data_IF_870879498243
#
_entry.id   IF_870879498243
#
_cell.length_a   1.000
_cell.length_b   1.000
_cell.length_c   1.000
_cell.angle_alpha   90.00
_cell.angle_beta   90.00
_cell.angle_gamma   90.00
#
_symmetry.space_group_name_H-M   'P 1'
#
loop_
_entity.id
_entity.type
_entity.pdbx_description
1 polymer ?
#
# COMPACT_ATOMS: atom_id res chain seq x y z
N UNK A 1 -7.11 20.29 -9.68
CA UNK A 1 -5.71 18.82 -9.46
C UNK A 1 -6.68 17.96 -8.32
N UNK A 2 -6.47 16.61 -8.30
CA UNK A 2 -7.41 16.30 -7.07
C UNK A 2 -5.95 15.63 -6.74
N UNK A 3 -5.85 15.43 -5.14
CA UNK A 3 -5.11 15.32 -4.06
C UNK A 3 -5.40 13.98 -3.84
N UNK A 4 -4.58 12.67 -3.47
CA UNK A 4 -5.23 11.43 -2.66
C UNK A 4 -5.04 12.01 -1.41
N UNK A 5 -5.79 10.77 -0.32
CA UNK A 5 -5.67 11.21 1.14
C UNK A 5 -6.12 9.67 1.43
N UNK A 6 -4.97 8.96 2.68
CA UNK A 6 -5.28 8.18 3.15
C UNK A 6 -6.44 7.87 4.38
N UNK A 7 -7.57 7.12 4.26
CA UNK A 7 -8.73 6.80 4.66
C UNK A 7 -8.33 6.07 5.82
N UNK A 8 -7.67 4.96 5.54
CA UNK A 8 -7.50 3.71 6.43
C UNK A 8 -6.55 2.91 5.82
N UNK A 9 -5.85 1.81 6.91
CA UNK A 9 -4.97 0.91 6.51
C UNK A 9 -5.45 -0.34 7.57
N UNK A 10 -5.23 -1.50 6.84
CA UNK A 10 -5.70 -2.52 7.82
C UNK A 10 -4.67 -3.96 7.44
N UNK A 11 -4.62 -4.98 7.95
CA UNK A 11 -4.13 -6.21 7.40
C UNK A 11 -4.88 -7.45 7.80
N UNK A 12 -4.90 -8.09 7.11
CA UNK A 12 -5.68 -9.47 6.80
C UNK A 12 -5.00 -10.54 7.86
N UNK A 13 -3.66 -10.34 8.07
CA UNK A 13 -2.86 -11.06 9.09
C UNK A 13 -2.57 -10.64 10.49
N UNK A 14 -2.78 -8.94 10.71
CA UNK A 14 -2.73 -8.58 12.16
C UNK A 14 -3.98 -8.15 12.57
N UNK A 15 -4.57 -7.85 13.52
CA UNK A 15 -5.41 -7.07 14.44
C UNK A 15 -4.82 -5.91 14.24
N UNK A 16 -6.10 -4.71 14.20
CA UNK A 16 -5.87 -3.09 14.12
C UNK A 16 -4.56 -3.22 15.70
N UNK A 17 -3.91 -2.50 15.42
CA UNK A 17 -2.64 -2.11 16.18
C UNK A 17 -1.65 -3.11 16.67
N UNK A 18 -1.82 -3.94 16.41
CA UNK A 18 -0.75 -5.39 16.50
C UNK A 18 -0.24 -5.40 15.56
N UNK A 19 1.45 -5.76 16.04
CA UNK A 19 2.64 -6.04 14.93
C UNK A 19 3.02 -7.77 14.86
N UNK A 20 3.65 -7.67 13.82
CA UNK A 20 4.17 -9.39 13.58
C UNK A 20 4.91 -9.49 15.24
N UNK A 21 4.90 -11.22 15.59
CA UNK A 21 5.58 -11.85 16.36
C UNK A 21 7.27 -11.32 16.18
N UNK A 22 7.87 -11.29 14.98
CA UNK A 22 9.40 -10.54 14.61
C UNK A 22 9.23 -9.91 13.62
N UNK A 23 8.93 -8.16 14.25
CA UNK A 23 9.10 -7.67 13.04
C UNK A 23 10.46 -7.09 12.41
N UNK A 24 11.62 -7.66 12.68
CA UNK A 24 12.58 -7.70 11.73
C UNK A 24 12.81 -8.72 10.84
N UNK A 25 11.79 -9.81 10.91
CA UNK A 25 11.26 -10.84 10.18
C UNK A 25 10.27 -11.25 9.58
N UNK A 26 9.54 -10.76 8.53
CA UNK A 26 7.93 -10.67 8.09
C UNK A 26 7.51 -10.09 6.66
N UNK A 27 6.48 -11.09 6.51
CA UNK A 27 5.89 -10.57 5.85
C UNK A 27 4.31 -10.55 5.62
N UNK A 28 3.84 -9.11 5.41
CA UNK A 28 2.82 -8.06 5.85
C UNK A 28 1.96 -7.95 4.99
N UNK A 29 0.75 -8.89 4.44
CA UNK A 29 -0.03 -8.28 3.43
C UNK A 29 -0.90 -6.87 4.55
N UNK A 30 -1.09 -5.54 3.39
CA UNK A 30 -1.53 -4.50 3.98
C UNK A 30 -2.61 -4.10 2.72
N UNK A 31 -4.00 -3.66 3.00
CA UNK A 31 -4.62 -2.93 1.97
C UNK A 31 -5.07 -1.69 2.89
N UNK A 32 -4.85 -0.67 1.64
CA UNK A 32 -5.00 0.72 2.36
C UNK A 32 -6.28 1.17 1.51
N UNK A 33 -6.86 2.11 1.88
CA UNK A 33 -8.56 2.97 1.48
C UNK A 33 -7.76 4.59 1.12
N UNK A 34 -7.78 4.38 -0.33
CA UNK A 34 -7.30 6.14 -0.40
C UNK A 34 -8.46 6.67 -1.50
N UNK A 35 -8.82 7.89 -1.24
CA UNK A 35 -9.79 8.56 -1.71
C UNK A 35 -9.30 10.48 -2.31
N UNK A 36 -9.61 10.79 -2.86
CA UNK A 36 -9.47 12.44 -3.10
C UNK A 36 -10.15 13.10 -1.81
N UNK A 37 -9.05 13.96 -1.70
CA UNK A 37 -9.30 14.39 -1.03
C UNK A 37 -10.61 15.30 -0.65
N UNK A 38 -11.74 15.30 0.52
CA UNK A 38 -13.20 15.59 0.70
C UNK A 38 -13.61 14.98 0.39
N UNK A 39 -13.52 13.61 -0.12
CA UNK A 39 -14.45 12.16 -0.44
C UNK A 39 -13.94 11.37 0.71
N UNK A 40 -15.68 10.94 1.63
CA UNK A 40 -15.28 9.44 2.18
C UNK A 40 -15.64 8.20 1.19
N UNK A 41 -15.47 8.20 0.24
CA UNK A 41 -15.57 7.20 -0.57
C UNK A 41 -14.42 6.78 -1.17
N UNK A 42 -13.26 5.72 -1.44
CA UNK A 42 -12.19 6.06 -2.02
C UNK A 42 -12.35 4.32 -1.99
N UNK A 43 -10.80 4.13 -3.33
CA UNK A 43 -10.21 2.57 -3.80
C UNK A 43 -9.83 2.02 -2.97
N UNK A 44 -9.41 0.68 -3.12
CA UNK A 44 -8.43 -0.43 -2.25
C UNK A 44 -7.50 -0.76 -2.83
N UNK A 45 -6.25 -0.18 -2.40
CA UNK A 45 -4.61 -0.24 -2.82
C UNK A 45 -4.02 -1.40 -2.23
N UNK A 46 -3.16 -2.55 -2.59
CA UNK A 46 -3.04 -3.35 -1.70
C UNK A 46 -1.07 -3.60 -1.69
N UNK A 47 -0.77 -3.59 -0.83
CA UNK A 47 1.09 -4.18 -1.01
C UNK A 47 1.49 -5.06 0.12
N UNK A 48 2.18 -5.86 -0.27
CA UNK A 48 3.40 -6.65 0.81
C UNK A 48 4.45 -5.95 1.68
N UNK A 49 4.23 -5.80 3.00
CA UNK A 49 5.30 -4.86 3.84
C UNK A 49 6.01 -6.10 4.19
N UNK A 50 7.08 -6.06 3.70
CA UNK A 50 8.69 -7.23 3.73
C UNK A 50 9.52 -6.67 4.23
N UNK A 51 10.31 -7.42 5.53
CA UNK A 51 11.64 -7.44 5.64
C UNK A 51 13.16 -7.67 4.50
N UNK A 52 13.58 -7.39 4.76
CA UNK A 52 14.74 -8.16 3.49
C UNK A 52 15.21 -9.76 3.65
N UNK A 53 15.37 -10.03 4.93
CA UNK A 53 15.45 -11.42 5.23
C UNK A 53 14.18 -12.37 5.17
N UNK A 54 12.93 -12.21 5.27
CA UNK A 54 11.95 -13.23 5.21
C UNK A 54 11.34 -12.73 3.64
N UNK A 55 12.18 -11.92 2.57
CA UNK A 55 11.80 -11.66 1.36
C UNK A 55 12.81 -12.72 0.87
N UNK A 56 13.64 -12.61 0.96
CA UNK A 56 14.85 -14.11 0.94
C UNK A 56 14.23 -15.00 0.88
N UNK A 57 14.07 -15.11 2.23
CA UNK A 57 13.51 -16.89 2.53
C UNK A 57 12.27 -17.54 1.68
N UNK A 58 11.58 -16.36 1.76
CA UNK A 58 9.92 -16.59 0.43
C UNK A 58 10.49 -17.29 -1.18
N UNK A 59 11.81 -17.03 -1.63
CA UNK A 59 12.39 -17.24 -3.15
C UNK A 59 11.48 -16.53 -3.55
N UNK A 60 10.72 -15.78 -3.39
CA UNK A 60 10.43 -14.84 -4.93
C UNK A 60 11.08 -13.79 -5.51
N UNK A 61 11.58 -14.21 -7.07
CA UNK A 61 12.17 -13.21 -7.42
C UNK A 61 11.45 -12.58 -8.66
N UNK A 62 11.51 -11.62 -8.97
CA UNK A 62 10.86 -10.55 -10.18
C UNK A 62 11.18 -9.37 -9.73
N UNK A 63 10.40 -8.53 -10.54
CA UNK A 63 9.91 -7.00 -10.17
C UNK A 63 9.01 -7.26 -9.07
N UNK A 64 9.32 -6.14 -8.53
CA UNK A 64 9.14 -5.87 -6.79
C UNK A 64 7.60 -4.78 -6.67
N UNK A 65 7.17 -4.97 -7.32
CA UNK A 65 5.75 -4.03 -7.71
C UNK A 65 4.60 -4.60 -6.44
N UNK A 66 4.32 -3.27 -5.95
CA UNK A 66 3.17 -3.73 -4.71
C UNK A 66 4.60 -4.55 -3.26
N UNK A 67 5.40 -3.98 -3.28
CA UNK A 67 6.26 -4.50 -2.10
C UNK A 67 7.08 -3.18 -0.98
N UNK A 68 6.52 -3.17 -0.48
CA UNK A 68 6.87 -1.96 0.55
C UNK A 68 8.59 -2.64 1.38
N UNK A 69 9.41 -2.32 1.54
CA UNK A 69 10.50 -2.64 1.79
C UNK A 69 11.21 -1.86 3.01
N UNK A 70 11.31 -3.25 4.35
CA UNK A 70 11.13 -2.05 6.00
C UNK A 70 12.44 -3.20 6.26
N UNK A 71 13.16 -2.48 6.83
CA UNK A 71 13.97 -3.00 8.34
C UNK A 71 13.47 -3.82 9.41
N UNK A 72 11.94 -2.92 10.05
CA UNK A 72 11.36 -3.75 10.86
C UNK A 72 10.18 -3.00 10.69
N UNK A 73 8.97 -3.86 10.89
CA UNK A 73 8.02 -3.69 10.73
C UNK A 73 7.21 -2.23 11.98
N UNK A 74 6.46 -1.34 11.15
CA UNK A 74 6.15 -0.36 12.41
C UNK A 74 4.68 0.39 11.71
N UNK A 75 3.78 0.09 12.41
CA UNK A 75 2.32 0.88 11.35
C UNK A 75 2.81 2.20 11.32
N UNK A 76 3.32 3.09 12.13
CA UNK A 76 3.85 4.54 12.04
C UNK A 76 4.68 4.98 10.44
N UNK A 77 5.60 3.70 10.56
CA UNK A 77 6.88 3.54 9.35
C UNK A 77 6.07 3.40 8.04
N UNK A 78 4.97 2.18 8.09
CA UNK A 78 4.27 2.03 7.02
C UNK A 78 2.82 3.47 6.60
N UNK A 79 2.59 3.87 7.37
CA UNK A 79 1.21 4.93 7.19
C UNK A 79 2.75 6.31 6.54
N UNK A 80 3.82 6.44 6.94
CA UNK A 80 4.81 7.48 7.02
C UNK A 80 5.39 7.20 5.64
N UNK A 81 5.25 6.21 4.70
CA UNK A 81 5.63 5.99 3.32
C UNK A 81 4.31 5.57 2.19
N UNK A 82 3.20 5.52 2.88
CA UNK A 82 2.27 5.57 2.31
C UNK A 82 1.83 7.09 1.86
N UNK A 83 2.30 8.13 2.87
CA UNK A 83 1.97 9.43 2.94
C UNK A 83 2.89 10.10 2.26
N UNK A 84 3.97 9.89 1.90
CA UNK A 84 5.27 9.78 0.93
C UNK A 84 4.70 9.72 -0.81
N UNK A 85 4.55 8.37 -0.60
CA UNK A 85 4.42 8.05 -1.45
C UNK A 85 2.76 9.06 -2.35
N UNK A 86 1.74 9.42 -1.42
CA UNK A 86 0.86 9.89 -2.22
C UNK A 86 0.38 11.48 -2.08
N UNK A 87 1.83 12.31 -1.72
CA UNK A 87 2.11 13.58 -1.53
C UNK A 87 2.54 13.92 -3.19
N UNK A 88 3.28 12.80 -3.93
CA UNK A 88 3.59 12.46 -5.13
C UNK A 88 2.63 12.35 -6.21
N UNK A 89 1.57 11.57 -5.63
CA UNK A 89 0.20 11.36 -6.50
C UNK A 89 -0.54 12.06 -7.52
N UNK A 90 -0.82 12.86 -6.85
CA UNK A 90 -2.16 14.45 -7.45
C UNK A 90 -1.94 14.74 -9.13
N UNK A 91 -2.92 13.99 -9.14
CA UNK A 91 -3.36 14.22 -10.86
C UNK A 91 -4.48 15.22 -11.05
N UNK A 92 -5.10 15.34 -12.63
CA UNK A 92 -6.34 15.54 -13.05
C UNK A 92 -7.48 15.18 -12.25
N UNK A 93 -7.23 13.79 -12.82
CA UNK A 93 -8.63 13.01 -12.35
C UNK A 93 -8.09 11.63 -11.54
N UNK A 94 -9.56 11.60 -10.95
CA UNK A 94 -9.25 10.29 -9.96
C UNK A 94 -8.25 8.67 -10.86
N UNK A 95 -8.98 8.62 -12.08
CA UNK A 95 -8.41 7.59 -12.99
C UNK A 95 -6.72 7.79 -12.87
N UNK A 96 -5.93 9.12 -12.89
CA UNK A 96 -4.99 9.03 -13.08
C UNK A 96 -3.81 9.36 -12.43
N UNK A 97 -4.75 9.54 -10.92
CA UNK A 97 -4.24 9.22 -9.59
C UNK A 97 -4.13 8.17 -9.46
N UNK A 98 -5.00 7.64 -9.46
CA UNK A 98 -5.03 5.89 -8.83
C UNK A 98 -4.00 5.20 -9.98
N UNK A 99 -4.06 5.66 -10.80
CA UNK A 99 -2.65 4.73 -12.35
C UNK A 99 -1.37 5.18 -11.42
N UNK A 100 -1.19 6.51 -11.10
CA UNK A 100 -0.35 6.96 -10.76
C UNK A 100 0.75 5.90 -9.19
N UNK A 101 -0.64 5.70 -8.17
CA UNK A 101 -0.54 4.88 -7.26
C UNK A 101 -0.02 3.44 -8.08
N UNK A 102 -0.72 2.84 -8.76
CA UNK A 102 -0.62 1.22 -9.07
C UNK A 102 0.69 0.41 -9.63
N UNK A 103 1.66 2.49 -10.08
CA UNK A 103 2.78 2.22 -10.25
C UNK A 103 3.72 1.59 -9.09
N UNK A 104 3.37 1.53 -7.54
CA UNK A 104 3.94 0.94 -6.68
C UNK A 104 2.89 0.31 -5.82
N UNK A 105 1.25 -0.19 -5.83
CA UNK A 105 0.80 -0.68 -5.30
C UNK A 105 -0.03 -1.28 -6.06
N UNK A 106 -0.83 -2.02 -5.62
CA UNK A 106 -1.95 -2.89 -6.15
C UNK A 106 -3.13 -1.99 -6.43
N UNK A 107 -3.49 -1.84 -7.16
CA UNK A 107 -5.32 -1.24 -7.41
C UNK A 107 -6.22 -1.95 -7.20
N UNK A 108 -7.26 -2.19 -6.88
CA UNK A 108 -8.57 -3.40 -6.74
C UNK A 108 -9.01 -3.05 -8.19
N UNK A 109 -9.47 -2.25 -9.22
CA UNK A 109 -9.77 -1.76 -10.41
C UNK A 109 -8.47 -2.20 -11.61
N UNK A 110 -7.21 -2.23 -11.13
CA UNK A 110 -6.12 -2.73 -11.91
C UNK A 110 -6.89 -3.50 -13.26
N UNK A 111 -6.53 -3.33 -14.39
CA UNK A 111 -7.22 -4.77 -15.40
C UNK A 111 -8.72 -4.72 -15.63
N UNK A 112 -9.39 -3.58 -14.41
CA UNK A 112 -10.72 -3.78 -14.83
C UNK A 112 -11.75 -2.90 -15.94
N UNK A 113 -12.44 -4.39 -16.84
CA UNK A 113 -12.80 -3.58 -18.12
C UNK A 113 -14.13 -3.92 -17.77
N UNK A 114 -15.27 -2.73 -17.74
CA UNK A 114 -16.67 -2.26 -17.74
C UNK A 114 -16.92 -2.34 -19.03
N UNK A 115 -18.46 -2.96 -18.74
CA UNK A 115 -19.42 -3.83 -19.84
C UNK A 115 -19.25 -5.19 -20.59
#
# INVERSE_FOLDING_TARGET
MIFPKLLSYSSSDLEMGFIPSDPQHCLVPVTATISPTGSAAGDNFSFLVATPSALAESGKFGWGRGILIVDSFTWAGVERSLNRLLAHAARDTWQDVAQALNKELLWEFDGYQPG
#
